data_IF_606492175997
#
_entry.id   IF_606492175997
#
_cell.length_a   1.000
_cell.length_b   1.000
_cell.length_c   1.000
_cell.angle_alpha   90.00
_cell.angle_beta   90.00
_cell.angle_gamma   90.00
#
_symmetry.space_group_name_H-M   'P 1'
#
loop_
_entity.id
_entity.type
_entity.pdbx_description
1 polymer ?
#
# COMPACT_ATOMS: atom_id res chain seq x y z
N UNK A 1 13.85 -43.79 13.06
CA UNK A 1 13.40 -42.58 13.66
C UNK A 1 13.62 -41.65 12.47
N UNK A 2 12.55 -41.41 11.81
CA UNK A 2 12.26 -40.32 10.28
C UNK A 2 12.81 -39.17 11.70
N UNK A 3 13.09 -37.81 11.16
CA UNK A 3 13.04 -36.33 11.61
C UNK A 3 11.99 -36.23 10.62
N UNK A 4 10.95 -35.15 11.91
CA UNK A 4 9.49 -34.71 11.16
C UNK A 4 9.96 -33.95 10.73
N UNK A 5 10.20 -33.74 9.69
CA UNK A 5 10.57 -32.67 8.87
C UNK A 5 9.34 -31.57 9.24
N UNK A 6 9.09 -30.40 10.27
CA UNK A 6 8.70 -29.50 9.88
C UNK A 6 8.97 -28.60 8.35
N UNK A 7 8.09 -28.83 7.59
CA UNK A 7 8.06 -27.96 6.34
C UNK A 7 7.90 -26.65 6.42
N UNK A 8 8.57 -25.87 7.54
CA UNK A 8 7.91 -24.15 7.68
C UNK A 8 8.07 -24.04 5.97
N UNK A 9 6.11 -23.89 6.08
CA UNK A 9 6.06 -23.40 4.46
C UNK A 9 6.01 -21.49 4.88
N UNK A 10 6.26 -21.53 3.33
CA UNK A 10 6.35 -19.96 3.23
C UNK A 10 5.50 -19.06 1.69
N UNK A 11 5.77 -17.77 1.99
CA UNK A 11 4.82 -17.19 0.82
C UNK A 11 5.64 -15.96 0.61
N UNK A 12 5.75 -15.45 -0.53
CA UNK A 12 6.40 -14.22 -0.68
C UNK A 12 5.43 -13.17 -1.10
N UNK A 13 6.03 -12.09 -0.95
CA UNK A 13 5.13 -11.03 -0.97
C UNK A 13 4.34 -10.55 -1.69
N UNK A 14 4.73 -11.22 -2.91
CA UNK A 14 4.13 -11.30 -4.73
C UNK A 14 3.10 -12.39 -4.50
N UNK A 15 3.54 -13.53 -4.17
CA UNK A 15 1.77 -13.98 -3.65
C UNK A 15 0.94 -13.83 -2.46
N UNK A 16 1.08 -13.39 -1.92
CA UNK A 16 0.08 -12.76 -0.79
C UNK A 16 -0.42 -11.71 -1.60
N UNK A 17 0.36 -11.10 -2.58
CA UNK A 17 -0.43 -9.77 -3.11
C UNK A 17 -1.72 -10.50 -4.24
N UNK A 18 -1.12 -11.24 -4.66
CA UNK A 18 -2.01 -11.99 -5.93
C UNK A 18 -3.02 -12.61 -5.28
N UNK A 19 -2.90 -13.42 -4.12
CA UNK A 19 -4.27 -13.83 -2.77
C UNK A 19 -5.16 -13.03 -3.06
N UNK A 20 -5.11 -11.64 -2.73
CA UNK A 20 -5.53 -10.47 -2.23
C UNK A 20 -6.21 -9.82 -3.29
N UNK A 21 -5.42 -10.48 -4.39
CA UNK A 21 -5.81 -9.32 -5.56
C UNK A 21 -5.67 -7.93 -5.56
N UNK A 22 -4.16 -7.75 -5.39
CA UNK A 22 -3.44 -6.65 -5.27
C UNK A 22 -2.35 -6.68 -5.91
N UNK A 23 -1.69 -5.06 -6.04
CA UNK A 23 0.19 -5.19 -6.59
C UNK A 23 0.37 -5.02 -5.46
N UNK A 24 1.94 -6.12 -5.67
CA UNK A 24 2.84 -6.28 -4.29
C UNK A 24 3.15 -4.88 -4.23
N UNK A 25 3.05 -3.90 -3.95
CA UNK A 25 3.95 -2.55 -3.88
C UNK A 25 3.16 -2.17 -2.62
N UNK A 26 1.41 -3.04 -2.44
CA UNK A 26 0.89 -2.53 -1.35
C UNK A 26 1.69 -3.05 -0.08
N UNK A 27 1.96 -4.54 -0.15
CA UNK A 27 2.33 -5.18 0.81
C UNK A 27 3.60 -4.75 1.47
N UNK A 28 4.75 -4.03 0.31
CA UNK A 28 5.93 -3.54 0.25
C UNK A 28 5.48 -1.95 1.30
N UNK A 29 4.19 -1.41 1.34
CA UNK A 29 3.88 -0.38 1.99
C UNK A 29 3.45 -0.90 3.64
N UNK A 30 2.84 -2.03 3.97
CA UNK A 30 2.33 -2.37 4.39
C UNK A 30 3.52 -3.28 5.51
N UNK A 31 5.12 -2.98 5.41
CA UNK A 31 5.80 -3.53 6.12
C UNK A 31 6.44 -3.39 7.48
N UNK A 32 5.96 -2.09 8.10
CA UNK A 32 6.03 -1.55 9.33
C UNK A 32 5.00 -2.50 10.33
N UNK A 33 4.04 -2.78 9.88
CA UNK A 33 2.99 -3.64 10.30
C UNK A 33 3.03 -5.27 10.16
N UNK A 34 3.47 -5.46 9.19
CA UNK A 34 3.28 -7.32 8.57
C UNK A 34 4.07 -8.14 9.29
N UNK A 35 4.34 -9.10 10.00
CA UNK A 35 5.18 -10.10 10.20
C UNK A 35 6.81 -9.72 10.15
N UNK A 36 7.79 -9.88 10.49
CA UNK A 36 9.05 -9.57 10.43
C UNK A 36 9.31 -10.78 8.96
N UNK A 37 9.76 -10.38 7.88
CA UNK A 37 10.14 -11.13 7.03
C UNK A 37 11.54 -12.13 6.82
N UNK A 38 11.78 -13.17 6.70
CA UNK A 38 12.31 -14.30 6.86
C UNK A 38 13.29 -14.28 5.24
N UNK A 39 14.62 -14.02 5.36
CA UNK A 39 15.08 -14.15 3.80
C UNK A 39 15.34 -15.73 3.69
N UNK A 40 15.20 -15.61 2.25
CA UNK A 40 15.13 -17.55 1.46
C UNK A 40 15.93 -17.39 0.68
N UNK A 41 17.42 -18.02 0.31
CA UNK A 41 18.21 -18.28 -0.60
C UNK A 41 17.26 -18.92 -1.69
N UNK A 42 16.95 -18.79 -2.87
CA UNK A 42 16.41 -19.90 -3.79
C UNK A 42 17.51 -20.63 -4.95
N UNK A 43 19.21 -20.10 -4.44
CA UNK A 43 20.02 -21.09 -4.69
C UNK A 43 20.55 -20.24 -5.94
N UNK A 44 19.87 -19.26 -6.61
CA UNK A 44 19.89 -18.15 -7.53
C UNK A 44 20.89 -17.35 -6.98
N UNK A 45 22.16 -16.41 -8.23
CA UNK A 45 23.11 -15.81 -7.62
C UNK A 45 22.22 -14.18 -6.79
N UNK A 46 22.40 -13.55 -6.00
CA UNK A 46 21.60 -12.35 -5.67
C UNK A 46 21.60 -12.16 -4.26
N UNK A 47 20.85 -11.24 -4.26
CA UNK A 47 20.22 -10.83 -3.02
C UNK A 47 18.98 -12.06 -2.65
N UNK A 48 18.30 -12.75 -1.08
CA UNK A 48 17.96 -13.63 -0.66
C UNK A 48 16.74 -12.88 -0.94
N UNK A 49 15.44 -13.77 -1.29
CA UNK A 49 14.35 -13.21 -1.64
C UNK A 49 13.45 -13.42 -0.07
N UNK A 50 12.70 -12.04 0.05
CA UNK A 50 12.26 -12.21 1.31
C UNK A 50 10.71 -12.95 1.02
N UNK A 51 10.51 -13.65 2.60
CA UNK A 51 9.11 -14.50 2.36
C UNK A 51 8.63 -14.06 3.95
N UNK A 52 7.64 -14.52 4.24
CA UNK A 52 7.22 -14.41 5.07
C UNK A 52 6.41 -16.80 5.55
N UNK A 53 6.39 -16.64 6.81
CA UNK A 53 6.06 -17.90 7.46
C UNK A 53 4.29 -17.40 6.94
N UNK A 54 4.21 -18.72 6.81
CA UNK A 54 2.54 -19.01 6.38
C UNK A 54 1.52 -18.27 7.99
N UNK A 55 2.40 -19.36 8.85
CA UNK A 55 1.70 -19.54 10.26
C UNK A 55 1.75 -17.92 10.59
N UNK A 56 2.40 -16.99 10.58
CA UNK A 56 2.67 -15.74 11.02
C UNK A 56 1.71 -14.88 10.78
N UNK A 57 2.21 -15.14 9.16
CA UNK A 57 0.10 -14.29 8.14
C UNK A 57 -0.97 -14.83 8.80
N UNK A 58 -1.37 -15.86 8.95
CA UNK A 58 -2.36 -16.50 9.62
C UNK A 58 -2.33 -15.74 10.71
N UNK A 59 -2.05 -15.58 11.75
CA UNK A 59 -2.25 -15.38 13.17
C UNK A 59 -2.11 -14.03 12.91
N UNK A 60 -1.33 -13.15 11.83
CA UNK A 60 -1.92 -11.58 11.94
C UNK A 60 -2.97 -11.33 11.56
N UNK A 61 -3.52 -12.04 10.26
CA UNK A 61 -5.00 -11.74 9.97
C UNK A 61 -5.82 -12.24 11.01
N UNK A 62 -5.82 -13.37 11.41
CA UNK A 62 -6.78 -13.59 12.29
C UNK A 62 -6.90 -13.00 13.85
N UNK A 63 -5.57 -12.51 14.41
CA UNK A 63 -6.22 -11.37 15.32
C UNK A 63 -6.22 -9.83 14.98
N UNK A 64 -6.25 -10.04 13.60
CA UNK A 64 -6.90 -8.49 13.22
C UNK A 64 -8.36 -8.41 12.80
N UNK A 65 -9.05 -9.89 12.21
CA UNK A 65 -10.19 -9.71 11.91
C UNK A 65 -11.18 -11.38 12.62
N UNK A 66 -10.46 -11.80 13.10
CA UNK A 66 -11.04 -13.15 14.20
C UNK A 66 -11.94 -12.55 14.90
N UNK A 67 -12.33 -11.64 15.67
CA UNK A 67 -13.42 -11.19 16.50
C UNK A 67 -14.64 -10.27 15.29
N UNK A 68 -14.39 -10.39 13.84
CA UNK A 68 -15.13 -9.18 13.08
C UNK A 68 -16.01 -10.40 11.92
N UNK A 69 -17.42 -10.34 11.94
CA UNK A 69 -18.51 -10.77 11.53
C UNK A 69 -17.85 -10.50 9.75
N UNK A 70 -17.95 -11.80 8.85
CA UNK A 70 -17.93 -11.75 7.68
C UNK A 70 -18.33 -9.67 6.74
N UNK A 71 -19.46 -9.43 6.97
CA UNK A 71 -20.52 -8.09 6.97
C UNK A 71 -19.55 -7.27 7.35
N UNK A 72 -19.07 -7.31 8.64
CA UNK A 72 -17.80 -5.99 9.17
C UNK A 72 -16.70 -6.41 8.59
N UNK A 73 -15.99 -7.26 7.94
CA UNK A 73 -14.74 -7.53 7.15
C UNK A 73 -14.66 -6.59 6.10
N UNK A 74 -16.13 -7.25 5.69
CA UNK A 74 -16.49 -6.25 4.19
C UNK A 74 -16.30 -4.92 4.09
N UNK A 75 -17.23 -4.13 4.62
CA UNK A 75 -17.27 -3.04 5.74
C UNK A 75 -16.14 -2.03 5.22
N UNK A 76 -15.29 -2.83 6.55
CA UNK A 76 -13.79 -2.47 6.65
C UNK A 76 -12.88 -2.65 5.33
N UNK A 77 -13.03 -3.44 4.69
CA UNK A 77 -12.43 -3.25 3.52
C UNK A 77 -12.74 -2.20 2.25
N UNK A 78 -14.29 -2.09 2.11
CA UNK A 78 -15.02 -1.28 1.36
C UNK A 78 -14.57 0.25 1.68
N UNK A 79 -14.27 0.80 3.07
CA UNK A 79 -13.92 1.79 3.30
C UNK A 79 -12.79 2.41 3.25
N UNK A 80 -11.38 0.97 3.42
CA UNK A 80 -10.16 1.40 3.79
C UNK A 80 -9.63 2.16 2.64
N UNK A 81 -8.67 3.19 2.91
CA UNK A 81 -8.25 4.34 2.10
C UNK A 81 -7.32 3.37 1.07
N UNK A 82 -6.65 2.23 1.01
CA UNK A 82 -6.03 1.36 0.49
C UNK A 82 -6.83 0.44 -1.17
N UNK A 83 -8.07 0.34 -0.48
CA UNK A 83 -9.40 0.05 -1.95
C UNK A 83 -9.25 1.54 -2.72
N UNK A 84 -8.96 2.61 -2.32
CA UNK A 84 -9.44 3.80 -2.78
C UNK A 84 -8.35 4.00 -4.10
N UNK A 85 -8.44 3.11 -4.96
CA UNK A 85 -7.93 3.22 -6.38
C UNK A 85 -7.27 2.27 -7.36
N UNK A 86 -7.94 1.61 -8.26
CA UNK A 86 -6.70 1.11 -9.67
C UNK A 86 -6.80 2.82 -9.81
N UNK A 87 -5.33 2.53 -10.68
CA UNK A 87 -4.49 3.29 -11.46
C UNK A 87 -5.35 3.65 -12.84
N UNK A 88 -6.47 4.55 -13.22
CA UNK A 88 -6.71 5.49 -13.63
C UNK A 88 -8.40 5.80 -13.82
N UNK A 89 -8.91 5.83 -12.39
CA UNK A 89 -9.75 6.52 -12.36
C UNK A 89 -10.01 7.77 -11.69
N UNK A 90 -11.20 8.74 -12.55
CA UNK A 90 -11.03 10.10 -12.66
C UNK A 90 -10.88 10.31 -11.33
N UNK A 91 -10.26 11.97 -11.32
CA UNK A 91 -9.95 12.81 -10.37
C UNK A 91 -10.92 13.74 -10.01
N UNK A 92 -11.37 14.21 -8.86
CA UNK A 92 -12.35 15.16 -8.40
C UNK A 92 -11.49 16.69 -8.10
N UNK A 93 -11.31 17.52 -8.56
CA UNK A 93 -10.89 18.66 -8.86
C UNK A 93 -12.18 19.88 -7.79
N UNK A 94 -11.45 20.23 -6.86
CA UNK A 94 -12.18 21.39 -6.20
C UNK A 94 -11.99 22.68 -6.70
N UNK A 95 -13.30 23.49 -7.30
CA UNK A 95 -13.07 24.55 -7.55
C UNK A 95 -13.21 25.79 -7.00
N UNK A 96 -12.73 26.69 -6.88
CA UNK A 96 -12.54 27.80 -6.12
C UNK A 96 -13.84 28.41 -6.05
N UNK A 97 -15.12 28.10 -6.79
CA UNK A 97 -16.24 28.31 -6.77
C UNK A 97 -17.48 27.25 -5.72
N UNK A 98 -16.60 26.56 -5.18
CA UNK A 98 -17.46 25.26 -4.34
C UNK A 98 -17.61 24.09 -5.13
N UNK A 99 -18.05 24.32 -6.77
CA UNK A 99 -18.24 23.11 -7.36
C UNK A 99 -17.28 22.20 -7.18
N UNK A 100 -17.62 21.02 -7.56
CA UNK A 100 -16.79 19.81 -7.82
C UNK A 100 -16.79 19.23 -9.38
N UNK A 101 -15.47 19.28 -10.18
CA UNK A 101 -15.18 18.54 -11.47
C UNK A 101 -14.10 17.00 -11.42
N UNK A 102 -15.02 16.59 -12.00
CA UNK A 102 -14.41 15.23 -11.83
C UNK A 102 -13.39 15.02 -13.71
N UNK A 103 -12.20 15.22 -13.50
CA UNK A 103 -11.43 15.03 -14.18
C UNK A 103 -11.11 13.96 -14.99
N UNK A 104 -11.51 14.02 -16.36
CA UNK A 104 -11.08 12.48 -17.24
C UNK A 104 -9.99 11.89 -16.99
N UNK A 105 -9.28 10.64 -17.18
CA UNK A 105 -8.12 10.24 -17.05
C UNK A 105 -7.60 10.73 -18.87
N UNK A 106 -8.58 11.06 -19.54
CA UNK A 106 -7.93 11.79 -20.93
C UNK A 106 -8.00 13.42 -20.69
N UNK A 107 -6.86 13.91 -20.63
CA UNK A 107 -6.97 15.08 -20.52
C UNK A 107 -6.67 15.96 -21.58
N UNK A 108 -6.92 15.33 -23.08
CA UNK A 108 -7.42 16.00 -24.01
C UNK A 108 -8.64 16.24 -24.10
N UNK A 109 -9.04 15.63 -23.62
CA UNK A 109 -10.81 16.34 -23.49
C UNK A 109 -11.34 17.20 -22.47
N UNK A 110 -10.27 18.01 -22.08
CA UNK A 110 -10.55 19.09 -21.34
C UNK A 110 -10.91 20.30 -21.68
N UNK A 111 -11.80 21.06 -21.48
CA UNK A 111 -11.20 22.94 -21.98
C UNK A 111 -9.52 23.24 -21.39
N UNK A 112 -9.42 24.12 -21.90
CA UNK A 112 -8.46 25.19 -21.24
C UNK A 112 -8.30 25.30 -19.72
N UNK A 113 -9.73 26.09 -19.39
CA UNK A 113 -10.08 26.35 -17.82
C UNK A 113 -10.07 25.13 -16.91
N UNK A 114 -10.64 23.86 -17.37
CA UNK A 114 -10.24 22.81 -16.69
C UNK A 114 -8.68 22.20 -16.34
N UNK A 115 -8.36 22.37 -17.46
CA UNK A 115 -6.77 21.62 -17.28
C UNK A 115 -5.98 22.73 -16.75
N UNK A 116 -6.18 24.24 -16.71
CA UNK A 116 -5.32 24.96 -15.60
C UNK A 116 -5.90 24.73 -14.30
N UNK A 117 -7.55 24.32 -13.62
CA UNK A 117 -7.72 24.22 -12.49
C UNK A 117 -7.07 22.86 -12.13
N UNK A 118 -6.98 21.39 -12.77
CA UNK A 118 -6.42 20.72 -12.94
C UNK A 118 -5.03 20.86 -12.53
N UNK A 119 -4.13 21.35 -13.43
CA UNK A 119 -2.76 22.23 -13.36
C UNK A 119 -2.34 22.06 -11.99
N UNK A 120 -3.29 23.26 -11.56
CA UNK A 120 -3.36 23.50 -9.93
C UNK A 120 -3.31 23.03 -8.66
N UNK A 121 -4.66 22.21 -9.33
CA UNK A 121 -5.10 21.22 -7.52
C UNK A 121 -3.75 20.35 -7.73
N UNK A 122 -2.85 19.70 -8.95
CA UNK A 122 -1.68 18.53 -8.82
C UNK A 122 -0.78 19.00 -8.42
N UNK A 123 -0.37 20.54 -8.90
CA UNK A 123 0.41 21.27 -8.14
C UNK A 123 0.58 21.35 -6.46
N UNK A 124 -0.24 22.15 -6.00
CA UNK A 124 -0.67 21.82 -4.57
C UNK A 124 -0.76 20.02 -4.33
N UNK A 125 -1.36 19.33 -4.67
CA UNK A 125 -1.25 18.14 -4.26
C UNK A 125 0.42 17.89 -3.96
N UNK A 126 1.47 18.07 -5.38
CA UNK A 126 2.50 17.85 -5.08
C UNK A 126 3.36 18.16 -3.87
N UNK A 127 3.03 19.73 -3.94
CA UNK A 127 3.68 20.75 -2.69
C UNK A 127 3.49 19.86 -1.46
N UNK A 128 1.77 19.24 -0.81
CA UNK A 128 2.02 18.83 0.21
C UNK A 128 2.33 17.60 0.18
N UNK A 129 2.72 16.33 -0.89
CA UNK A 129 3.47 15.20 -0.85
C UNK A 129 4.75 15.28 -0.42
N UNK A 130 5.65 16.46 -0.77
CA UNK A 130 6.75 16.99 -1.05
C UNK A 130 6.87 17.35 1.03
N UNK A 131 6.19 18.16 1.58
CA UNK A 131 6.34 18.37 2.54
C UNK A 131 5.70 17.37 3.44
N UNK A 132 4.93 16.49 3.61
CA UNK A 132 4.95 15.34 4.20
C UNK A 132 6.11 14.71 4.16
N UNK A 133 6.67 14.47 2.84
CA UNK A 133 8.05 13.88 2.85
C UNK A 133 9.21 14.24 3.80
N UNK A 134 9.41 16.02 3.71
CA UNK A 134 10.56 16.34 4.48
C UNK A 134 10.23 16.21 6.36
N UNK A 135 9.05 16.36 6.74
CA UNK A 135 8.91 16.17 7.71
C UNK A 135 8.91 15.32 8.38
N UNK A 136 8.97 14.06 7.65
CA UNK A 136 9.44 12.34 7.82
C UNK A 136 10.94 11.82 8.26
N UNK A 137 12.05 13.18 8.00
CA UNK A 137 13.49 12.59 8.00
C UNK A 137 13.24 13.23 9.44
N UNK A 138 13.69 11.98 10.85
CA UNK A 138 13.66 11.94 12.26
C UNK A 138 14.85 12.52 12.30
N UNK A 139 15.03 13.55 13.00
CA UNK A 139 16.11 14.14 13.55
C UNK A 139 16.93 13.34 14.32
N UNK A 140 18.01 12.32 13.59
CA UNK A 140 18.98 11.70 13.99
C UNK A 140 19.91 12.13 15.13
N UNK A 141 19.64 12.83 16.16
CA UNK A 141 20.71 13.75 17.06
C UNK A 141 21.78 12.57 17.04
N UNK A 142 23.03 13.22 17.11
CA UNK A 142 24.28 12.85 17.14
C UNK A 142 24.41 12.42 18.73
N UNK A 143 24.47 10.95 19.18
CA UNK A 143 24.60 10.78 20.61
C UNK A 143 26.09 11.29 20.66
N UNK A 144 26.05 12.34 21.70
CA UNK A 144 27.42 12.46 22.59
C UNK A 144 27.86 11.58 23.63
N UNK A 145 29.24 11.52 24.03
CA UNK A 145 29.77 10.23 24.16
C UNK A 145 29.63 9.85 25.59
#
# INVERSE_FOLDING_TARGET
MNPSSTTTSVITAQQIAALIDRDPSLISACKDVLPEPIPMHTGQSGRPQLCYRIEDIVDFVMNRTGFMSEIQARLCLALSPEHRRPKGQPKIVDRDDGSFFVAPTDLSRLSSEELDAYRVDRAKNHTALQNSRAKRIPNRSPSEE
#
